data_IF_746705296721
#
_entry.id   IF_746705296721
#
_cell.length_a   1.000
_cell.length_b   1.000
_cell.length_c   1.000
_cell.angle_alpha   90.00
_cell.angle_beta   90.00
_cell.angle_gamma   90.00
#
_symmetry.space_group_name_H-M   'P 1'
#
loop_
_entity.id
_entity.type
_entity.pdbx_description
1 polymer ?
#
# COMPACT_ATOMS: atom_id res chain seq x y z
N UNK A 1 3.71 -20.98 -41.15
CA UNK A 1 2.23 -21.25 -40.24
C UNK A 1 2.43 -21.17 -38.43
N UNK A 2 3.49 -22.06 -37.92
CA UNK A 2 3.52 -22.04 -37.03
C UNK A 2 3.92 -20.73 -35.94
N UNK A 3 4.47 -19.80 -36.17
CA UNK A 3 4.90 -19.10 -35.80
C UNK A 3 3.58 -18.11 -34.84
N UNK A 4 2.79 -17.70 -36.11
CA UNK A 4 1.60 -16.83 -35.36
C UNK A 4 0.45 -17.13 -34.53
N UNK A 5 0.38 -18.81 -34.71
CA UNK A 5 -0.37 -19.10 -33.39
C UNK A 5 0.12 -19.39 -31.74
N UNK A 6 1.42 -19.34 -32.56
CA UNK A 6 2.11 -19.75 -30.75
C UNK A 6 2.30 -18.16 -29.99
N UNK A 7 2.18 -16.95 -31.10
CA UNK A 7 2.33 -15.83 -30.33
C UNK A 7 0.93 -15.68 -29.41
N UNK A 8 -0.15 -15.38 -30.82
CA UNK A 8 -1.85 -15.41 -30.01
C UNK A 8 -1.73 -16.09 -29.01
N UNK A 9 -1.25 -17.18 -28.31
CA UNK A 9 -1.19 -18.02 -27.15
C UNK A 9 -0.07 -17.47 -25.65
N UNK A 10 0.70 -17.17 -26.35
CA UNK A 10 1.61 -16.42 -25.48
C UNK A 10 1.10 -14.86 -24.72
N UNK A 11 0.67 -14.16 -25.71
CA UNK A 11 0.25 -12.65 -25.10
C UNK A 11 -0.35 -12.52 -24.14
N UNK A 12 -1.71 -13.16 -24.19
CA UNK A 12 -2.32 -13.45 -22.94
C UNK A 12 -1.97 -14.13 -21.64
N UNK A 13 -1.09 -14.51 -21.21
CA UNK A 13 -0.17 -15.54 -20.49
C UNK A 13 0.14 -14.40 -19.33
N UNK A 14 0.74 -13.01 -19.61
CA UNK A 14 0.87 -12.43 -18.54
C UNK A 14 -0.13 -11.38 -17.79
N UNK A 15 -1.71 -11.48 -18.74
CA UNK A 15 -2.88 -10.69 -17.94
C UNK A 15 -3.14 -12.13 -17.40
N UNK A 16 -3.40 -13.29 -17.22
CA UNK A 16 -3.62 -14.67 -16.54
C UNK A 16 -2.86 -14.66 -15.66
N UNK A 17 -1.99 -14.13 -15.57
CA UNK A 17 -1.34 -14.25 -14.21
C UNK A 17 -1.32 -12.96 -13.25
N UNK A 18 -1.79 -11.84 -13.91
CA UNK A 18 -2.54 -10.54 -12.63
C UNK A 18 -3.74 -11.29 -12.63
N UNK A 19 -4.57 -11.73 -13.20
CA UNK A 19 -6.08 -12.27 -12.55
C UNK A 19 -5.86 -13.56 -11.26
N UNK A 20 -5.00 -13.98 -11.48
CA UNK A 20 -4.75 -15.19 -10.46
C UNK A 20 -3.92 -14.15 -9.46
N UNK A 21 -3.01 -13.23 -9.54
CA UNK A 21 -2.57 -12.64 -8.69
C UNK A 21 -3.56 -11.64 -7.60
N UNK A 22 -4.76 -11.36 -8.24
CA UNK A 22 -5.61 -10.50 -7.68
C UNK A 22 -6.67 -11.17 -6.63
N UNK A 23 -7.03 -12.24 -6.72
CA UNK A 23 -7.39 -13.13 -5.84
C UNK A 23 -6.34 -13.46 -4.41
N UNK A 24 -5.03 -13.83 -4.14
CA UNK A 24 -4.34 -13.88 -3.80
C UNK A 24 -3.50 -12.53 -2.93
N UNK A 25 -3.69 -10.98 -3.94
CA UNK A 25 -3.43 -10.13 -3.12
C UNK A 25 -4.82 -9.53 -2.45
N UNK A 26 -6.17 -9.95 -2.69
CA UNK A 26 -7.05 -9.51 -1.95
C UNK A 26 -6.91 -10.06 -0.21
N UNK A 27 -6.48 -11.65 -0.62
CA UNK A 27 -6.07 -12.19 0.91
C UNK A 27 -4.74 -11.83 1.86
N UNK A 28 -4.05 -10.81 0.87
CA UNK A 28 -2.70 -10.50 1.55
C UNK A 28 -3.62 -9.27 2.11
N UNK A 29 -4.30 -8.72 1.70
CA UNK A 29 -5.00 -6.93 1.70
C UNK A 29 -5.45 -7.41 3.33
N UNK A 30 -6.63 -8.56 3.32
CA UNK A 30 -7.14 -9.25 4.69
C UNK A 30 -5.92 -9.56 5.93
N UNK A 31 -4.90 -10.37 5.15
CA UNK A 31 -4.29 -10.77 6.75
C UNK A 31 -2.98 -9.10 6.95
N UNK A 32 -2.98 -8.51 6.25
CA UNK A 32 -2.32 -7.25 6.37
C UNK A 32 -3.35 -5.69 6.97
N UNK A 33 -4.49 -6.10 7.10
CA UNK A 33 -5.10 -5.15 7.47
C UNK A 33 -5.36 -4.96 9.39
N UNK A 34 -4.02 -3.73 9.37
CA UNK A 34 -3.75 -3.22 10.32
C UNK A 34 -3.86 -1.59 10.81
N UNK A 35 -4.67 -1.16 11.82
CA UNK A 35 -4.79 -0.34 12.29
C UNK A 35 -4.71 -0.08 14.07
N UNK A 36 -3.77 1.12 14.68
CA UNK A 36 -3.66 1.32 15.41
C UNK A 36 -4.04 2.57 16.00
N UNK A 37 -4.28 2.86 16.71
CA UNK A 37 -5.11 4.22 17.06
C UNK A 37 -5.26 4.31 18.41
N UNK A 38 -4.28 4.92 19.13
CA UNK A 38 -4.48 5.36 20.66
C UNK A 38 -5.43 6.74 20.89
N UNK A 39 -6.56 6.23 20.82
CA UNK A 39 -7.31 7.15 20.92
C UNK A 39 -7.21 7.80 22.20
N UNK A 40 -7.28 7.40 23.26
CA UNK A 40 -7.07 8.15 24.67
C UNK A 40 -5.94 8.75 24.92
N UNK A 41 -4.86 8.82 24.02
CA UNK A 41 -3.97 9.93 24.38
C UNK A 41 -3.45 10.46 23.38
N UNK A 42 -4.59 10.43 22.06
CA UNK A 42 -4.01 11.28 20.70
C UNK A 42 -5.21 13.19 20.57
N UNK A 43 -5.79 13.02 21.80
CA UNK A 43 -6.93 14.36 21.90
C UNK A 43 -5.53 15.29 22.46
N UNK A 44 -5.89 16.54 21.71
CA UNK A 44 -5.05 17.93 21.78
C UNK A 44 -2.93 17.61 21.52
N UNK A 45 -2.75 16.11 21.23
CA UNK A 45 -1.25 16.18 20.58
C UNK A 45 -1.15 16.83 19.79
N UNK A 46 0.20 16.97 18.93
CA UNK A 46 0.75 17.29 17.95
C UNK A 46 1.87 16.56 17.21
N UNK A 47 1.43 15.83 16.19
CA UNK A 47 2.16 14.64 15.79
C UNK A 47 2.28 14.70 14.33
N UNK A 48 3.82 14.26 14.01
CA UNK A 48 4.25 14.41 12.93
C UNK A 48 4.24 12.88 12.26
N UNK A 49 4.59 13.10 10.88
CA UNK A 49 4.58 11.01 10.25
C UNK A 49 6.05 11.32 10.50
N UNK A 50 6.54 10.03 11.10
CA UNK A 50 8.19 9.67 11.90
C UNK A 50 8.47 9.37 10.40
N UNK A 51 8.27 8.23 9.62
CA UNK A 51 8.77 7.26 9.17
C UNK A 51 7.52 6.46 8.26
N UNK A 52 7.72 6.60 6.79
CA UNK A 52 6.84 5.08 5.88
C UNK A 52 8.04 4.06 5.97
N UNK A 53 8.19 3.63 6.94
CA UNK A 53 8.43 2.13 6.82
C UNK A 53 7.99 1.31 5.35
N UNK A 54 9.11 1.21 4.46
CA UNK A 54 8.59 0.65 3.45
C UNK A 54 9.66 -0.76 3.46
N UNK A 55 8.93 -1.69 4.10
CA UNK A 55 9.09 -3.12 3.93
C UNK A 55 8.57 -3.62 2.50
N UNK A 56 9.50 -3.78 2.04
CA UNK A 56 8.94 -4.85 0.57
C UNK A 56 8.72 -5.86 1.34
N UNK A 57 7.69 -6.00 1.79
CA UNK A 57 7.38 -8.40 2.08
C UNK A 57 7.82 -8.53 1.05
N UNK A 58 8.74 -9.20 0.57
CA UNK A 58 9.37 -9.51 -0.42
C UNK A 58 8.40 -10.85 -1.05
N UNK A 59 7.05 -10.81 -0.56
CA UNK A 59 5.76 -11.53 -1.32
C UNK A 59 6.08 -11.41 -2.97
N UNK A 60 6.36 -11.57 -3.38
CA UNK A 60 5.82 -11.73 -5.04
C UNK A 60 4.71 -12.77 -4.75
N UNK A 61 3.53 -12.27 -5.36
CA UNK A 61 2.58 -12.72 -6.10
C UNK A 61 2.73 -13.32 -7.46
N UNK A 62 2.82 -14.15 -7.91
CA UNK A 62 3.43 -14.45 -9.53
C UNK A 62 4.72 -13.76 -9.66
N UNK A 63 4.52 -13.18 -10.73
CA UNK A 63 4.96 -11.33 -11.31
C UNK A 63 5.18 -10.79 -10.79
N UNK A 64 4.24 -10.31 -9.69
CA UNK A 64 3.87 -9.12 -9.05
C UNK A 64 4.65 -9.36 -8.17
N UNK A 65 5.68 -7.58 -8.18
CA UNK A 65 6.17 -7.32 -6.82
C UNK A 65 5.25 -6.68 -5.80
N UNK A 66 4.90 -7.12 -4.68
CA UNK A 66 4.41 -6.14 -3.40
C UNK A 66 5.16 -5.48 -2.60
N UNK A 67 4.09 -4.48 -1.87
CA UNK A 67 5.40 -3.48 -0.77
C UNK A 67 4.10 -3.68 0.21
N UNK A 68 4.56 -3.39 1.20
CA UNK A 68 4.11 -3.21 2.42
C UNK A 68 4.46 -1.33 3.28
N UNK A 69 3.50 -0.88 2.99
CA UNK A 69 4.18 0.79 3.59
C UNK A 69 3.60 0.98 4.88
N UNK A 70 4.15 0.67 5.75
CA UNK A 70 3.67 1.12 7.50
C UNK A 70 3.88 2.37 7.76
N UNK A 71 2.60 3.21 8.23
CA UNK A 71 2.86 4.48 8.51
C UNK A 71 2.45 5.37 9.68
N UNK A 72 3.43 5.55 10.23
CA UNK A 72 3.97 5.65 11.87
C UNK A 72 3.34 7.49 11.99
N UNK A 73 2.54 8.07 12.75
CA UNK A 73 1.92 9.59 13.26
C UNK A 73 2.51 9.31 14.72
N UNK A 74 3.80 9.80 15.28
CA UNK A 74 4.26 9.96 16.66
C UNK A 74 4.04 11.19 17.63
N UNK A 75 3.45 11.48 18.36
CA UNK A 75 3.56 12.85 19.18
C UNK A 75 5.02 13.42 19.26
N UNK A 76 4.86 14.84 18.88
CA UNK A 76 6.32 15.63 18.85
C UNK A 76 7.09 16.06 20.33
N UNK A 77 6.32 15.78 21.69
CA UNK A 77 6.54 15.97 22.48
C UNK A 77 7.25 14.32 22.91
N UNK A 78 6.54 13.25 23.24
CA UNK A 78 7.04 11.72 23.81
C UNK A 78 7.59 11.22 23.21
N UNK A 79 7.62 11.22 21.20
CA UNK A 79 8.01 10.19 20.50
C UNK A 79 7.22 8.90 20.79
N UNK A 80 5.62 9.02 21.00
CA UNK A 80 5.13 7.82 21.42
C UNK A 80 4.32 7.91 19.89
N UNK A 81 4.16 6.41 19.27
CA UNK A 81 3.28 6.55 18.31
C UNK A 81 1.82 6.84 18.96
N UNK A 82 0.99 7.26 18.34
CA UNK A 82 -0.31 8.26 17.79
C UNK A 82 -0.92 7.12 17.35
N UNK A 83 -1.03 7.06 15.89
CA UNK A 83 -1.40 6.42 14.69
C UNK A 83 -0.56 5.53 13.92
N UNK A 84 -0.55 4.26 13.53
CA UNK A 84 0.00 3.20 12.81
C UNK A 84 -0.73 2.59 12.12
N UNK A 85 -0.59 2.46 10.51
CA UNK A 85 -1.25 1.45 9.89
C UNK A 85 -0.75 1.13 8.62
N UNK A 86 -1.08 0.13 8.21
CA UNK A 86 -0.51 -0.65 6.82
C UNK A 86 -1.29 -0.29 5.44
N UNK A 87 -0.71 0.32 4.17
CA UNK A 87 -1.27 0.11 3.24
C UNK A 87 -0.56 -1.09 1.91
N UNK A 88 -1.10 -1.97 1.81
CA UNK A 88 -0.17 -2.67 0.42
C UNK A 88 -0.26 -1.92 -0.97
N UNK A 89 0.75 -2.05 -1.83
CA UNK A 89 0.74 -2.31 -2.82
C UNK A 89 1.24 -3.06 -3.16
N UNK A 90 0.78 -3.29 -4.74
CA UNK A 90 1.06 -3.78 -6.12
C UNK A 90 1.61 -3.21 -7.13
N UNK A 91 2.86 -3.67 -7.22
CA UNK A 91 3.28 -2.88 -8.71
C UNK A 91 3.15 -3.48 -9.86
N UNK A 92 3.22 -3.12 -10.87
CA UNK A 92 2.52 -3.32 -12.51
C UNK A 92 3.05 -5.11 -12.98
N UNK A 93 2.57 -6.14 -13.43
CA UNK A 93 2.64 -7.55 -13.65
C UNK A 93 3.98 -7.15 -14.91
N UNK A 94 4.27 -8.10 -15.81
CA UNK A 94 5.34 -8.62 -16.29
C UNK A 94 4.87 -7.68 -17.72
N UNK A 95 3.59 -7.45 -17.63
CA UNK A 95 3.43 -6.23 -19.11
C UNK A 95 3.70 -4.70 -19.13
N UNK A 96 3.69 -4.72 -18.10
CA UNK A 96 4.00 -3.44 -17.65
C UNK A 96 5.08 -2.95 -17.74
N UNK A 97 5.86 -3.58 -16.45
CA UNK A 97 7.45 -3.61 -16.65
C UNK A 97 7.75 -3.48 -18.20
N UNK A 98 7.38 -4.81 -19.07
CA UNK A 98 8.14 -4.69 -20.25
C UNK A 98 8.12 -4.05 -21.56
N UNK A 99 6.49 -3.41 -21.22
CA UNK A 99 6.30 -3.35 -22.53
C UNK A 99 5.72 -1.43 -22.07
N UNK A 100 6.29 -1.02 -20.87
CA UNK A 100 6.34 0.35 -20.40
C UNK A 100 4.66 1.07 -20.08
N UNK A 101 3.61 0.33 -20.15
CA UNK A 101 2.26 0.91 -19.96
C UNK A 101 2.52 1.55 -19.03
N UNK A 102 1.72 3.25 -18.96
CA UNK A 102 1.63 4.41 -18.28
C UNK A 102 1.19 3.92 -16.72
N UNK A 103 0.58 2.84 -16.80
CA UNK A 103 0.06 2.67 -15.44
C UNK A 103 1.32 1.80 -14.42
N UNK A 104 1.79 2.34 -13.63
CA UNK A 104 2.74 1.44 -12.59
C UNK A 104 2.34 0.05 -11.78
N UNK A 105 0.87 0.46 -11.71
CA UNK A 105 0.32 -0.83 -11.17
C UNK A 105 -0.09 -1.88 -12.04
N UNK A 106 -1.14 -2.97 -11.20
CA UNK A 106 -1.27 -3.68 -12.32
C UNK A 106 -3.03 -3.34 -13.21
N UNK A 107 -3.08 -4.28 -14.36
CA UNK A 107 -3.47 -3.76 -15.43
C UNK A 107 -5.26 -4.46 -15.31
N UNK A 108 -5.18 -5.48 -14.34
CA UNK A 108 -6.33 -6.12 -13.80
C UNK A 108 -7.33 -5.74 -12.84
N UNK A 109 -6.72 -5.58 -11.73
CA UNK A 109 -7.04 -4.84 -10.53
C UNK A 109 -6.56 -3.94 -9.65
N UNK A 110 -7.46 -3.52 -8.94
CA UNK A 110 -6.78 -2.35 -8.00
C UNK A 110 -5.03 -2.41 -7.88
N UNK A 111 -4.11 -2.07 -7.73
CA UNK A 111 -2.79 -1.42 -7.52
C UNK A 111 -2.56 -1.49 -5.75
N UNK A 112 -3.58 -1.41 -4.65
CA UNK A 112 -3.38 -0.66 -3.60
C UNK A 112 -4.37 -1.19 -2.92
N UNK A 113 -4.37 -1.76 -1.47
CA UNK A 113 -5.12 -1.46 -0.39
C UNK A 113 -4.95 -1.11 0.77
N UNK A 114 -5.34 -0.04 1.56
CA UNK A 114 -5.89 0.41 3.27
C UNK A 114 -6.79 0.11 4.13
N UNK A 115 -6.42 0.14 5.32
CA UNK A 115 -7.86 -0.35 6.58
C UNK A 115 -8.69 0.85 5.70
N UNK A 116 -10.15 0.39 5.97
CA UNK A 116 -11.31 1.11 5.52
C UNK A 116 -11.54 1.95 6.64
N UNK A 117 -11.21 2.00 7.85
CA UNK A 117 -11.16 3.23 8.68
C UNK A 117 -9.72 3.94 9.10
N UNK A 118 -9.03 3.79 8.19
CA UNK A 118 -7.20 4.44 8.37
C UNK A 118 -7.87 5.71 8.57
N UNK A 119 -6.92 6.48 9.65
CA UNK A 119 -7.45 7.96 9.84
C UNK A 119 -5.97 8.65 9.33
N UNK A 120 -6.76 8.56 7.70
CA UNK A 120 -6.02 8.96 6.19
C UNK A 120 -5.98 10.70 5.97
N UNK A 121 -6.81 11.20 6.63
CA UNK A 121 -7.13 12.71 6.75
C UNK A 121 -6.80 13.81 7.55
N UNK A 122 -5.94 14.38 7.26
CA UNK A 122 -6.07 15.98 7.90
C UNK A 122 -6.83 16.62 8.86
N UNK A 123 -8.21 16.31 7.44
CA UNK A 123 -9.73 16.50 8.83
C UNK A 123 -10.07 15.33 9.38
N UNK A 124 -9.65 13.99 9.53
CA UNK A 124 -10.36 13.34 10.48
C UNK A 124 -9.19 13.59 11.71
N UNK A 125 -7.88 14.04 11.77
CA UNK A 125 -7.37 14.34 12.62
C UNK A 125 -7.59 16.04 13.37
N UNK A 126 -8.41 16.56 12.68
CA UNK A 126 -8.57 17.65 13.45
C UNK A 126 -10.29 17.51 13.82
N UNK A 127 -10.69 16.91 13.55
CA UNK A 127 -12.07 16.12 14.63
C UNK A 127 -11.33 16.03 15.51
N UNK A 128 -11.12 14.91 15.92
CA UNK A 128 -10.24 14.20 16.87
C UNK A 128 -9.31 15.15 17.68
N UNK A 129 -9.00 16.46 17.71
CA UNK A 129 -7.95 17.49 18.22
C UNK A 129 -6.50 17.21 18.01
N UNK A 130 -6.68 16.31 17.03
CA UNK A 130 -4.82 15.47 16.92
C UNK A 130 -4.29 17.13 15.69
N UNK A 131 -2.99 17.42 15.92
CA UNK A 131 -2.36 18.70 15.42
C UNK A 131 -1.15 17.81 14.51
N UNK A 132 -1.44 17.95 12.68
CA UNK A 132 -0.63 17.63 12.30
C UNK A 132 0.45 18.78 11.73
N UNK A 133 2.36 18.15 12.02
CA UNK A 133 3.16 19.00 11.81
C UNK A 133 3.83 18.75 10.59
N UNK A 134 4.89 19.00 10.20
CA UNK A 134 5.84 18.71 9.16
C UNK A 134 6.79 18.08 10.41
N UNK A 135 7.94 16.81 9.66
CA UNK A 135 8.34 16.39 10.76
C UNK A 135 9.52 17.53 11.08
N UNK A 136 9.77 17.51 12.12
CA UNK A 136 11.01 18.52 13.30
C UNK A 136 12.18 18.15 12.19
N UNK A 137 12.61 18.97 11.64
CA UNK A 137 14.11 19.32 10.96
C UNK A 137 15.75 19.46 11.82
N UNK A 138 15.74 17.83 12.24
CA UNK A 138 17.02 17.86 13.06
C UNK A 138 18.16 18.71 12.64
#
# INVERSE_FOLDING_TARGET
MGASFLFLFLLPLPLIDEIVASGRFENLCKENEFIFFDKKNAVGKTVYLDSVANHSTETKIAFIPIRLQTFRYVDVKTGGVIISYNILHADGGLLVRVFGVSSHGPITFKSFCEPKNAPYSIETFKKLGIYYIEPPVN
#
